data_IF_213887001405
#
_entry.id   IF_213887001405
#
_cell.length_a   1.000
_cell.length_b   1.000
_cell.length_c   1.000
_cell.angle_alpha   90.00
_cell.angle_beta   90.00
_cell.angle_gamma   90.00
#
_symmetry.space_group_name_H-M   'P 1'
#
loop_
_entity.id
_entity.type
_entity.pdbx_description
1 polymer ?
2 non-polymer ?
3 non-polymer ?
4 non-polymer ?
5 non-polymer ?
6 water ?
#
# COMPACT_ATOMS: atom_id res chain seq x y z
N UNK A 8 -7.95 30.83 9.61
CA UNK A 8 -8.12 30.65 8.16
C UNK A 8 -9.56 30.22 7.74
N UNK A 9 -9.78 30.07 6.41
CA UNK A 9 -11.01 29.62 5.74
C UNK A 9 -10.57 28.74 4.55
N UNK A 10 -11.53 28.03 3.92
CA UNK A 10 -11.23 27.21 2.73
C UNK A 10 -11.22 28.14 1.51
N UNK A 11 -10.44 27.81 0.44
CA UNK A 11 -10.44 28.66 -0.75
C UNK A 11 -11.82 28.71 -1.37
N UNK A 12 -12.13 29.82 -2.03
CA UNK A 12 -13.42 30.07 -2.67
C UNK A 12 -13.71 28.99 -3.74
N UNK A 13 -12.64 28.54 -4.46
CA UNK A 13 -12.68 27.50 -5.51
C UNK A 13 -13.16 26.13 -5.01
N UNK A 14 -12.68 25.70 -3.83
CA UNK A 14 -13.05 24.45 -3.18
C UNK A 14 -14.49 24.56 -2.69
N UNK A 15 -14.78 25.66 -1.97
CA UNK A 15 -16.09 25.99 -1.41
C UNK A 15 -17.18 26.00 -2.46
N UNK A 16 -16.84 26.39 -3.70
CA UNK A 16 -17.74 26.50 -4.84
C UNK A 16 -18.29 25.15 -5.25
N UNK A 17 -17.48 24.10 -5.11
CA UNK A 17 -17.81 22.73 -5.49
C UNK A 17 -18.16 21.77 -4.36
N UNK A 18 -17.60 22.00 -3.17
CA UNK A 18 -17.75 21.13 -2.00
C UNK A 18 -18.22 21.85 -0.75
N UNK A 19 -19.10 21.17 0.02
CA UNK A 19 -19.58 21.57 1.33
C UNK A 19 -18.72 20.76 2.29
N UNK A 20 -17.76 21.41 2.96
CA UNK A 20 -16.81 20.77 3.88
C UNK A 20 -17.44 20.39 5.23
N UNK A 21 -16.89 19.34 5.88
CA UNK A 21 -17.40 18.81 7.16
C UNK A 21 -16.27 18.26 8.10
N UNK A 22 -16.67 17.40 9.07
CA UNK A 22 -15.89 16.72 10.11
C UNK A 22 -14.53 16.18 9.69
N UNK A 23 -13.56 16.16 10.63
CA UNK A 23 -12.20 15.67 10.35
C UNK A 23 -12.15 14.13 10.43
N UNK A 24 -11.57 13.49 9.40
CA UNK A 24 -11.43 12.04 9.29
C UNK A 24 -9.95 11.66 9.12
N UNK A 31 -4.10 16.89 7.35
CA UNK A 31 -5.46 16.66 7.84
C UNK A 31 -6.41 16.24 6.70
N UNK A 32 -7.30 15.23 6.98
CA UNK A 32 -8.29 14.68 6.04
C UNK A 32 -9.70 15.03 6.54
N UNK A 33 -10.51 15.68 5.69
CA UNK A 33 -11.87 16.04 6.08
C UNK A 33 -12.92 15.44 5.18
N UNK A 34 -14.14 15.28 5.72
CA UNK A 34 -15.29 14.80 4.98
C UNK A 34 -15.85 16.01 4.26
N UNK A 35 -16.35 15.82 3.05
CA UNK A 35 -16.95 16.89 2.26
C UNK A 35 -18.01 16.30 1.35
N UNK A 36 -18.94 17.13 0.91
CA UNK A 36 -20.01 16.69 0.01
C UNK A 36 -19.86 17.42 -1.30
N UNK A 37 -19.74 16.68 -2.40
CA UNK A 37 -19.68 17.29 -3.71
C UNK A 37 -21.09 17.83 -3.97
N UNK A 38 -21.21 19.13 -4.24
CA UNK A 38 -22.48 19.82 -4.44
C UNK A 38 -23.33 19.30 -5.60
N UNK A 39 -22.66 18.86 -6.68
CA UNK A 39 -23.25 18.39 -7.92
C UNK A 39 -23.99 17.07 -7.75
N UNK A 40 -23.39 16.15 -6.98
CA UNK A 40 -23.86 14.78 -6.79
C UNK A 40 -24.42 14.49 -5.41
N UNK A 41 -24.07 15.33 -4.42
CA UNK A 41 -24.38 15.17 -2.99
C UNK A 41 -23.64 13.97 -2.39
N UNK A 42 -22.72 13.40 -3.15
CA UNK A 42 -21.94 12.26 -2.71
C UNK A 42 -20.81 12.74 -1.83
N UNK A 43 -20.44 11.91 -0.86
CA UNK A 43 -19.36 12.19 0.07
C UNK A 43 -18.02 11.98 -0.58
N UNK A 44 -17.04 12.78 -0.18
CA UNK A 44 -15.64 12.70 -0.62
C UNK A 44 -14.73 12.88 0.61
N UNK A 45 -13.42 12.76 0.43
CA UNK A 45 -12.42 13.01 1.47
C UNK A 45 -11.48 14.08 0.93
N UNK A 46 -11.23 15.14 1.72
CA UNK A 46 -10.31 16.20 1.29
C UNK A 46 -9.05 16.15 2.15
N UNK A 47 -7.93 15.78 1.52
CA UNK A 47 -6.61 15.73 2.15
C UNK A 47 -5.96 17.12 2.01
N UNK A 48 -5.77 17.79 3.16
CA UNK A 48 -5.12 19.11 3.26
C UNK A 48 -3.62 18.93 3.64
N UNK A 49 -2.73 19.50 2.80
CA UNK A 49 -1.26 19.51 2.95
C UNK A 49 -0.80 20.98 3.02
N UNK A 50 -0.05 21.36 4.08
CA UNK A 50 0.47 22.72 4.25
C UNK A 50 1.53 23.05 3.19
N UNK A 51 1.52 24.30 2.67
CA UNK A 51 2.45 24.75 1.62
C UNK A 51 3.80 25.26 2.13
N UNK A 67 6.71 17.91 -4.24
CA UNK A 67 6.43 16.53 -3.83
C UNK A 67 4.95 16.14 -4.05
N UNK A 68 4.01 17.10 -3.83
CA UNK A 68 2.58 16.93 -4.05
C UNK A 68 2.37 16.94 -5.58
N UNK A 69 3.35 17.47 -6.32
CA UNK A 69 3.38 17.52 -7.78
C UNK A 69 3.43 16.07 -8.31
N UNK A 70 4.45 15.29 -7.86
CA UNK A 70 4.62 13.89 -8.26
C UNK A 70 3.43 13.04 -7.79
N UNK A 71 3.00 13.22 -6.51
CA UNK A 71 1.88 12.51 -5.91
C UNK A 71 0.60 12.60 -6.78
N UNK A 72 0.23 13.81 -7.25
CA UNK A 72 -0.95 14.05 -8.10
C UNK A 72 -0.77 13.37 -9.46
N UNK A 73 0.43 13.53 -10.07
CA UNK A 73 0.80 12.95 -11.36
C UNK A 73 0.73 11.42 -11.32
N UNK A 74 1.28 10.79 -10.24
CA UNK A 74 1.25 9.34 -10.01
C UNK A 74 -0.25 8.90 -9.91
N UNK A 75 -0.99 9.47 -8.95
CA UNK A 75 -2.41 9.17 -8.71
C UNK A 75 -3.35 9.40 -9.89
N UNK A 76 -3.08 10.40 -10.74
CA UNK A 76 -3.92 10.70 -11.92
C UNK A 76 -3.74 9.61 -12.99
N UNK A 77 -2.51 9.07 -13.09
CA UNK A 77 -2.12 8.04 -14.05
C UNK A 77 -2.55 6.63 -13.64
N UNK A 78 -2.55 6.32 -12.33
CA UNK A 78 -2.92 4.99 -11.83
C UNK A 78 -4.41 4.74 -11.90
N UNK A 79 -4.78 3.52 -12.28
CA UNK A 79 -6.17 3.11 -12.35
C UNK A 79 -6.34 1.64 -12.00
N UNK A 80 -6.60 1.36 -10.70
CA UNK A 80 -6.78 0.01 -10.18
C UNK A 80 -7.82 0.04 -9.03
N UNK A 81 -8.67 -1.02 -8.87
CA UNK A 81 -9.67 -0.98 -7.78
C UNK A 81 -9.11 -0.94 -6.38
N UNK A 82 -7.85 -1.39 -6.18
CA UNK A 82 -7.21 -1.38 -4.84
C UNK A 82 -6.19 -0.25 -4.64
N UNK A 83 -6.32 0.78 -5.48
CA UNK A 83 -5.53 2.00 -5.36
C UNK A 83 -6.52 3.18 -5.33
N UNK A 84 -6.43 4.06 -4.31
CA UNK A 84 -7.25 5.28 -4.16
C UNK A 84 -7.22 6.20 -5.41
N UNK A 85 -8.35 6.84 -5.75
CA UNK A 85 -8.39 7.73 -6.91
C UNK A 85 -8.53 9.19 -6.52
N UNK A 86 -7.86 10.06 -7.26
CA UNK A 86 -7.97 11.51 -7.12
C UNK A 86 -9.21 11.86 -7.90
N UNK A 87 -10.05 12.70 -7.30
CA UNK A 87 -11.30 13.16 -7.91
C UNK A 87 -11.14 14.59 -8.36
N UNK A 88 -10.22 15.35 -7.71
CA UNK A 88 -9.97 16.77 -7.95
C UNK A 88 -8.77 17.29 -7.13
N UNK A 89 -8.26 18.47 -7.49
CA UNK A 89 -7.12 19.08 -6.81
C UNK A 89 -7.21 20.61 -6.77
N UNK A 90 -6.77 21.19 -5.64
CA UNK A 90 -6.72 22.64 -5.42
C UNK A 90 -5.34 23.09 -4.87
N UNK A 91 -4.62 23.94 -5.64
CA UNK A 91 -3.35 24.51 -5.20
C UNK A 91 -3.59 25.96 -4.81
N UNK A 92 -3.76 26.21 -3.48
CA UNK A 92 -4.00 27.52 -2.87
C UNK A 92 -2.96 27.81 -1.74
N UNK A 93 -3.39 28.43 -0.60
CA UNK A 93 -2.55 28.74 0.57
C UNK A 93 -2.03 27.42 1.14
N UNK A 94 -2.77 26.34 0.84
CA UNK A 94 -2.47 24.95 1.14
C UNK A 94 -2.88 24.13 -0.07
N UNK A 95 -2.43 22.87 -0.12
CA UNK A 95 -2.77 21.91 -1.16
C UNK A 95 -4.00 21.16 -0.69
N UNK A 96 -5.03 21.07 -1.55
CA UNK A 96 -6.27 20.35 -1.26
C UNK A 96 -6.46 19.24 -2.30
N UNK A 97 -6.45 17.98 -1.83
CA UNK A 97 -6.62 16.81 -2.70
C UNK A 97 -7.94 16.13 -2.37
N UNK A 98 -8.84 16.07 -3.38
CA UNK A 98 -10.16 15.44 -3.28
C UNK A 98 -10.02 13.97 -3.68
N UNK A 99 -10.33 13.07 -2.72
CA UNK A 99 -10.20 11.63 -2.88
C UNK A 99 -11.48 10.89 -2.57
N UNK A 100 -11.55 9.61 -3.01
CA UNK A 100 -12.66 8.68 -2.74
C UNK A 100 -12.73 8.52 -1.23
N UNK A 101 -13.94 8.51 -0.68
CA UNK A 101 -14.12 8.34 0.75
C UNK A 101 -14.21 6.85 1.05
N UNK A 102 -13.43 6.42 2.03
CA UNK A 102 -13.37 5.04 2.48
C UNK A 102 -13.97 5.01 3.86
N UNK A 103 -15.19 4.47 3.94
CA UNK A 103 -15.95 4.44 5.19
C UNK A 103 -15.46 3.51 6.31
N UNK A 104 -14.66 2.51 5.99
CA UNK A 104 -14.13 1.59 7.00
C UNK A 104 -12.89 2.08 7.73
N UNK A 105 -12.36 3.22 7.27
CA UNK A 105 -11.15 3.82 7.82
C UNK A 105 -9.89 3.04 7.52
N UNK A 106 -8.89 3.17 8.40
CA UNK A 106 -7.57 2.55 8.31
C UNK A 106 -7.52 1.12 8.81
N UNK A 107 -6.63 0.30 8.20
CA UNK A 107 -6.35 -1.08 8.63
C UNK A 107 -5.69 -1.04 10.02
N UNK A 108 -4.95 0.05 10.31
CA UNK A 108 -4.28 0.28 11.58
C UNK A 108 -5.26 0.10 12.75
N UNK A 109 -6.45 0.71 12.62
CA UNK A 109 -7.53 0.71 13.62
C UNK A 109 -8.12 -0.67 13.90
N UNK A 110 -7.85 -1.66 13.01
CA UNK A 110 -8.29 -3.04 13.12
C UNK A 110 -7.18 -3.91 13.71
N UNK A 111 -5.93 -3.41 13.69
CA UNK A 111 -4.76 -4.19 14.17
C UNK A 111 -4.09 -3.66 15.44
N UNK A 112 -4.37 -2.39 15.81
CA UNK A 112 -3.84 -1.73 17.00
C UNK A 112 -4.33 -2.41 18.31
N UNK A 113 -3.51 -2.33 19.35
CA UNK A 113 -3.81 -2.88 20.68
C UNK A 113 -3.88 -4.39 20.75
N UNK A 114 -2.92 -5.08 20.06
CA UNK A 114 -2.80 -6.55 19.99
C UNK A 114 -4.04 -7.26 19.39
N UNK A 115 -4.90 -6.51 18.65
CA UNK A 115 -6.09 -7.05 17.98
C UNK A 115 -5.62 -7.79 16.72
N UNK A 116 -6.17 -8.99 16.51
CA UNK A 116 -5.79 -9.76 15.34
C UNK A 116 -6.99 -10.18 14.50
N UNK A 117 -6.84 -10.07 13.17
CA UNK A 117 -7.86 -10.43 12.20
C UNK A 117 -7.90 -11.95 12.03
N UNK A 118 -9.07 -12.50 11.61
CA UNK A 118 -9.24 -13.93 11.27
C UNK A 118 -8.26 -14.19 10.12
N UNK A 119 -7.69 -15.40 10.02
CA UNK A 119 -6.77 -15.74 8.94
C UNK A 119 -7.35 -15.48 7.53
N UNK A 120 -8.66 -15.73 7.35
CA UNK A 120 -9.37 -15.56 6.09
C UNK A 120 -9.46 -14.11 5.65
N UNK A 121 -9.67 -13.19 6.62
CA UNK A 121 -9.74 -11.75 6.39
C UNK A 121 -8.35 -11.21 6.01
N UNK A 122 -7.27 -11.78 6.62
CA UNK A 122 -5.88 -11.45 6.32
C UNK A 122 -5.63 -11.76 4.87
N UNK A 123 -6.07 -12.97 4.42
CA UNK A 123 -5.92 -13.45 3.06
C UNK A 123 -6.59 -12.51 2.08
N UNK A 124 -7.89 -12.23 2.29
CA UNK A 124 -8.65 -11.31 1.44
C UNK A 124 -7.98 -9.94 1.29
N UNK A 125 -7.63 -9.30 2.40
CA UNK A 125 -6.98 -7.99 2.42
C UNK A 125 -5.58 -8.03 1.77
N UNK A 126 -4.79 -9.08 2.08
CA UNK A 126 -3.43 -9.27 1.58
C UNK A 126 -3.40 -9.46 0.09
N UNK A 127 -4.33 -10.27 -0.41
CA UNK A 127 -4.50 -10.56 -1.83
C UNK A 127 -4.70 -9.26 -2.59
N UNK A 128 -5.52 -8.34 -2.04
CA UNK A 128 -5.77 -7.02 -2.68
C UNK A 128 -4.54 -6.12 -2.61
N UNK A 129 -3.85 -6.10 -1.45
CA UNK A 129 -2.58 -5.38 -1.24
C UNK A 129 -1.55 -5.87 -2.26
N UNK A 130 -1.48 -7.21 -2.54
CA UNK A 130 -0.56 -7.77 -3.54
C UNK A 130 -0.87 -7.33 -4.97
N UNK A 131 -2.19 -7.34 -5.35
CA UNK A 131 -2.67 -6.90 -6.65
C UNK A 131 -2.34 -5.43 -6.89
N UNK A 132 -2.57 -4.59 -5.86
CA UNK A 132 -2.29 -3.17 -5.93
C UNK A 132 -0.80 -2.92 -6.15
N UNK A 133 0.07 -3.51 -5.30
CA UNK A 133 1.53 -3.37 -5.40
C UNK A 133 2.10 -4.01 -6.72
N UNK A 134 1.46 -5.09 -7.21
CA UNK A 134 1.88 -5.69 -8.48
C UNK A 134 1.65 -4.66 -9.60
N UNK A 135 0.46 -4.01 -9.59
CA UNK A 135 0.05 -2.97 -10.53
C UNK A 135 1.05 -1.82 -10.49
N UNK A 136 1.34 -1.31 -9.29
CA UNK A 136 2.30 -0.25 -9.07
C UNK A 136 3.65 -0.57 -9.73
N UNK A 137 4.21 -1.77 -9.47
CA UNK A 137 5.51 -2.21 -9.97
C UNK A 137 5.47 -2.41 -11.48
N UNK A 138 4.41 -3.07 -12.00
CA UNK A 138 4.13 -3.23 -13.43
C UNK A 138 4.18 -1.88 -14.14
N UNK A 139 3.71 -0.81 -13.45
CA UNK A 139 3.63 0.59 -13.93
C UNK A 139 4.82 1.47 -13.56
N UNK A 140 5.89 0.86 -13.05
CA UNK A 140 7.12 1.55 -12.68
C UNK A 140 7.04 2.50 -11.50
N UNK A 141 6.14 2.22 -10.52
CA UNK A 141 5.97 3.01 -9.30
C UNK A 141 6.32 2.16 -8.09
N UNK A 142 7.10 2.72 -7.15
CA UNK A 142 7.43 2.13 -5.85
C UNK A 142 6.75 3.03 -4.81
N UNK A 143 5.91 2.47 -3.96
CA UNK A 143 5.16 3.22 -2.95
C UNK A 143 6.09 3.78 -1.84
N UNK A 144 7.00 2.95 -1.31
CA UNK A 144 8.00 3.32 -0.30
C UNK A 144 7.48 3.59 1.13
N UNK A 145 6.17 3.63 1.33
CA UNK A 145 5.62 3.88 2.67
C UNK A 145 4.37 3.01 2.98
N UNK A 146 4.44 1.70 2.68
CA UNK A 146 3.32 0.78 2.95
C UNK A 146 3.30 0.43 4.44
N UNK A 147 2.16 0.68 5.10
CA UNK A 147 1.92 0.44 6.52
C UNK A 147 0.42 0.24 6.68
N UNK A 148 -0.07 -0.33 7.84
CA UNK A 148 -1.52 -0.42 8.06
C UNK A 148 -2.24 0.93 8.02
N UNK A 149 -1.55 2.04 8.39
CA UNK A 149 -2.20 3.37 8.33
C UNK A 149 -2.43 3.95 6.94
N UNK A 150 -1.79 3.34 5.90
CA UNK A 150 -1.93 3.72 4.49
C UNK A 150 -2.78 2.73 3.70
N UNK A 151 -3.43 1.81 4.40
CA UNK A 151 -4.33 0.84 3.81
C UNK A 151 -5.70 1.20 4.39
N UNK A 152 -6.66 1.54 3.48
CA UNK A 152 -8.02 1.95 3.81
C UNK A 152 -8.99 0.86 3.46
N UNK A 153 -10.04 0.69 4.30
CA UNK A 153 -11.11 -0.29 4.07
C UNK A 153 -12.37 0.41 3.53
N UNK A 154 -13.02 -0.17 2.52
CA UNK A 154 -14.20 0.43 1.90
C UNK A 154 -15.45 0.53 2.77
N UNK A 155 -15.78 -0.54 3.51
CA UNK A 155 -16.95 -0.55 4.40
C UNK A 155 -16.59 -0.97 5.82
N UNK A 156 -17.59 -0.97 6.72
CA UNK A 156 -17.41 -1.38 8.12
C UNK A 156 -17.51 -2.93 8.27
N UNK A 157 -17.71 -3.63 7.14
CA UNK A 157 -17.79 -5.09 7.04
C UNK A 157 -16.39 -5.69 6.94
N UNK A 158 -16.22 -6.88 7.55
CA UNK A 158 -14.97 -7.67 7.56
C UNK A 158 -14.56 -8.00 6.14
N UNK A 159 -15.51 -8.43 5.31
CA UNK A 159 -15.25 -8.74 3.91
C UNK A 159 -15.55 -7.49 3.13
N UNK A 160 -14.50 -6.78 2.70
CA UNK A 160 -14.63 -5.53 1.96
C UNK A 160 -13.45 -5.29 1.03
N UNK A 161 -13.55 -4.23 0.24
CA UNK A 161 -12.46 -3.85 -0.65
C UNK A 161 -11.51 -2.94 0.08
N UNK A 162 -10.21 -3.19 -0.06
CA UNK A 162 -9.18 -2.32 0.54
C UNK A 162 -8.55 -1.44 -0.55
N UNK A 163 -7.98 -0.30 -0.16
CA UNK A 163 -7.31 0.56 -1.14
C UNK A 163 -6.06 1.11 -0.54
N UNK A 164 -5.01 1.18 -1.37
CA UNK A 164 -3.70 1.72 -1.00
C UNK A 164 -3.77 3.23 -1.20
N UNK A 165 -3.23 3.97 -0.24
CA UNK A 165 -3.20 5.44 -0.21
C UNK A 165 -1.79 5.95 0.21
N UNK A 166 -1.60 7.31 0.24
CA UNK A 166 -0.39 8.03 0.68
C UNK A 166 0.78 7.78 -0.27
N UNK A 167 0.72 8.41 -1.46
CA UNK A 167 1.76 8.26 -2.47
C UNK A 167 2.81 9.36 -2.42
N UNK A 168 2.93 10.02 -1.26
CA UNK A 168 3.86 11.11 -1.02
C UNK A 168 5.32 10.70 -0.99
N UNK A 169 5.59 9.44 -0.67
CA UNK A 169 6.97 8.95 -0.63
C UNK A 169 7.24 8.07 -1.81
N UNK A 170 6.27 7.98 -2.72
CA UNK A 170 6.42 7.14 -3.88
C UNK A 170 7.47 7.61 -4.87
N UNK A 171 8.05 6.68 -5.60
CA UNK A 171 9.15 6.92 -6.53
C UNK A 171 8.82 6.35 -7.91
N UNK A 172 9.17 7.10 -8.98
CA UNK A 172 8.97 6.72 -10.37
C UNK A 172 10.27 6.12 -10.95
N UNK A 173 10.18 4.90 -11.48
CA UNK A 173 11.29 4.20 -12.12
C UNK A 173 11.28 4.55 -13.61
N UNK A 174 12.41 5.03 -14.09
CA UNK A 174 12.64 5.38 -15.49
C UNK A 174 14.01 4.87 -15.93
N UNK A 175 14.64 5.53 -16.92
CA UNK A 175 16.00 5.17 -17.35
C UNK A 175 16.98 5.79 -16.36
N UNK A 176 17.77 4.93 -15.74
CA UNK A 176 18.74 5.28 -14.70
C UNK A 176 19.92 6.05 -15.29
N UNK A 177 20.61 6.77 -14.40
CA UNK A 177 21.87 7.44 -14.65
C UNK A 177 22.89 6.31 -14.86
N UNK A 178 22.68 5.13 -14.18
CA UNK A 178 23.54 3.96 -14.27
C UNK A 178 23.51 3.34 -15.64
N UNK A 179 22.30 3.20 -16.21
CA UNK A 179 22.13 2.65 -17.56
C UNK A 179 22.90 3.53 -18.56
N UNK A 180 22.75 4.88 -18.47
CA UNK A 180 23.47 5.84 -19.31
C UNK A 180 24.99 5.71 -19.16
N UNK A 181 25.48 5.61 -17.91
CA UNK A 181 26.89 5.45 -17.55
C UNK A 181 27.50 4.17 -18.12
N UNK A 182 26.76 3.04 -18.03
CA UNK A 182 27.21 1.73 -18.55
C UNK A 182 27.43 1.74 -20.06
N UNK A 183 26.79 2.66 -20.81
CA UNK A 183 26.97 2.79 -22.26
C UNK A 183 28.39 3.16 -22.68
N UNK A 184 29.04 4.02 -21.90
CA UNK A 184 30.42 4.43 -22.15
C UNK A 184 31.48 3.45 -21.65
N UNK A 185 32.75 3.75 -21.98
CA UNK A 185 33.92 2.98 -21.55
C UNK A 185 34.21 3.39 -20.10
N UNK A 186 34.44 2.43 -19.18
CA UNK A 186 34.63 2.82 -17.77
C UNK A 186 36.05 3.21 -17.38
N UNK A 187 36.87 3.66 -18.33
CA UNK A 187 38.24 4.08 -18.02
C UNK A 187 38.32 4.92 -16.71
N UNK A 188 37.40 5.91 -16.55
CA UNK A 188 37.38 6.86 -15.44
C UNK A 188 36.34 6.54 -14.38
N UNK A 189 35.55 5.48 -14.59
CA UNK A 189 34.50 5.07 -13.69
C UNK A 189 34.97 4.42 -12.37
N UNK A 190 34.50 4.99 -11.24
CA UNK A 190 34.79 4.59 -9.86
C UNK A 190 34.27 3.20 -9.59
N UNK A 191 35.02 2.38 -8.83
CA UNK A 191 34.60 0.99 -8.57
C UNK A 191 33.26 0.79 -7.87
N UNK A 192 32.89 1.69 -6.94
CA UNK A 192 31.60 1.55 -6.22
C UNK A 192 30.41 1.55 -7.19
N UNK A 193 30.59 2.24 -8.32
CA UNK A 193 29.58 2.39 -9.36
C UNK A 193 29.38 1.04 -10.06
N UNK A 194 30.49 0.37 -10.37
CA UNK A 194 30.46 -0.94 -11.02
C UNK A 194 29.92 -2.01 -10.07
N UNK A 195 30.22 -1.86 -8.76
CA UNK A 195 29.72 -2.77 -7.71
C UNK A 195 28.20 -2.64 -7.58
N UNK A 196 27.66 -1.43 -7.68
CA UNK A 196 26.22 -1.14 -7.58
C UNK A 196 25.35 -1.79 -8.67
N UNK A 197 25.97 -2.20 -9.79
CA UNK A 197 25.34 -2.85 -10.94
C UNK A 197 24.67 -4.17 -10.47
N UNK A 198 25.33 -4.90 -9.57
CA UNK A 198 24.83 -6.15 -9.02
C UNK A 198 23.44 -6.07 -8.44
N UNK A 199 23.17 -5.00 -7.66
CA UNK A 199 21.89 -4.78 -6.97
C UNK A 199 20.90 -3.87 -7.72
N UNK A 200 21.38 -3.04 -8.66
CA UNK A 200 20.55 -2.10 -9.39
C UNK A 200 19.23 -2.67 -9.90
N UNK A 201 18.15 -1.94 -9.70
CA UNK A 201 16.83 -2.36 -10.15
C UNK A 201 16.09 -3.27 -9.21
N UNK A 202 16.43 -3.23 -7.89
CA UNK A 202 15.73 -4.03 -6.89
C UNK A 202 15.04 -3.17 -5.83
N UNK A 203 14.88 -1.87 -6.14
CA UNK A 203 14.22 -0.90 -5.25
C UNK A 203 12.82 -1.31 -4.89
N UNK A 204 12.06 -1.83 -5.85
CA UNK A 204 10.69 -2.28 -5.67
C UNK A 204 10.57 -3.28 -4.54
N UNK A 205 11.62 -4.08 -4.28
CA UNK A 205 11.68 -5.08 -3.20
C UNK A 205 11.44 -4.49 -1.78
N UNK A 206 11.59 -3.18 -1.58
CA UNK A 206 11.35 -2.53 -0.27
C UNK A 206 9.86 -2.63 0.08
N UNK A 207 8.99 -2.56 -0.96
CA UNK A 207 7.54 -2.67 -0.84
C UNK A 207 7.15 -4.08 -0.40
N UNK A 208 7.91 -5.10 -0.83
CA UNK A 208 7.65 -6.50 -0.47
C UNK A 208 8.03 -6.78 0.93
N UNK A 209 9.09 -6.12 1.43
CA UNK A 209 9.49 -6.25 2.82
C UNK A 209 8.31 -5.74 3.68
N UNK A 210 7.87 -4.48 3.40
CA UNK A 210 6.76 -3.76 4.04
C UNK A 210 5.50 -4.60 4.10
N UNK A 211 5.18 -5.29 3.00
CA UNK A 211 4.03 -6.18 2.90
C UNK A 211 4.16 -7.36 3.85
N UNK A 212 5.38 -7.86 4.04
CA UNK A 212 5.68 -8.96 4.96
C UNK A 212 5.51 -8.54 6.41
N UNK A 213 5.87 -7.28 6.76
CA UNK A 213 5.70 -6.72 8.09
C UNK A 213 4.18 -6.51 8.33
N UNK A 214 3.43 -6.05 7.30
CA UNK A 214 1.99 -5.85 7.39
C UNK A 214 1.31 -7.19 7.61
N UNK A 215 1.69 -8.22 6.82
CA UNK A 215 1.10 -9.56 6.93
C UNK A 215 1.34 -10.20 8.31
N UNK A 216 2.56 -10.04 8.85
CA UNK A 216 2.96 -10.52 10.18
C UNK A 216 2.04 -9.87 11.25
N UNK A 217 1.93 -8.53 11.23
CA UNK A 217 1.07 -7.75 12.14
C UNK A 217 -0.39 -8.22 12.10
N UNK A 218 -0.93 -8.39 10.90
CA UNK A 218 -2.31 -8.80 10.68
C UNK A 218 -2.63 -10.18 11.26
N UNK A 219 -1.74 -11.15 11.02
CA UNK A 219 -1.88 -12.54 11.48
C UNK A 219 -1.62 -12.72 12.97
N UNK A 220 -0.63 -12.00 13.53
CA UNK A 220 -0.22 -12.14 14.93
C UNK A 220 -0.80 -11.12 15.94
N UNK A 221 -1.05 -9.90 15.48
CA UNK A 221 -1.53 -8.80 16.30
C UNK A 221 -0.38 -8.05 16.94
N UNK A 222 0.86 -8.47 16.61
CA UNK A 222 2.08 -7.87 17.15
C UNK A 222 3.14 -7.62 16.06
N UNK A 223 4.01 -6.58 16.22
CA UNK A 223 5.03 -6.29 15.19
C UNK A 223 6.21 -7.28 15.22
N UNK A 224 6.81 -7.59 14.06
CA UNK A 224 7.95 -8.53 14.06
C UNK A 224 9.20 -7.95 14.67
N UNK A 225 9.38 -6.62 14.58
CA UNK A 225 10.54 -5.88 15.05
C UNK A 225 10.07 -4.74 15.96
N UNK A 226 10.53 -4.72 17.22
CA UNK A 226 10.15 -3.70 18.19
C UNK A 226 11.17 -3.55 19.30
N UNK A 227 11.10 -2.43 20.02
CA UNK A 227 12.01 -2.20 21.13
C UNK A 227 11.37 -2.67 22.45
N UNK A 228 10.10 -3.15 22.39
CA UNK A 228 9.37 -3.70 23.54
C UNK A 228 9.95 -5.05 23.94
N UNK A 229 10.36 -5.14 25.22
CA UNK A 229 10.95 -6.32 25.87
C UNK A 229 12.07 -7.00 25.03
N UNK A 230 13.04 -6.19 24.56
CA UNK A 230 14.18 -6.61 23.73
C UNK A 230 15.46 -5.87 24.11
N UNK A 231 16.62 -6.54 24.02
CA UNK A 231 17.93 -5.96 24.31
C UNK A 231 18.57 -5.45 23.01
N UNK A 232 18.26 -6.17 21.91
CA UNK A 232 18.75 -5.90 20.57
C UNK A 232 18.06 -4.67 19.95
N UNK A 233 18.85 -3.78 19.29
CA UNK A 233 18.33 -2.56 18.67
C UNK A 233 17.45 -2.89 17.50
N UNK A 234 16.41 -2.05 17.29
CA UNK A 234 15.47 -2.20 16.17
C UNK A 234 16.23 -2.30 14.86
N UNK A 235 17.34 -1.51 14.70
CA UNK A 235 18.20 -1.57 13.52
C UNK A 235 18.80 -2.95 13.37
N UNK A 236 19.46 -3.46 14.44
CA UNK A 236 20.11 -4.79 14.44
C UNK A 236 19.14 -5.91 14.20
N UNK A 237 17.91 -5.82 14.76
CA UNK A 237 16.85 -6.81 14.51
C UNK A 237 16.52 -6.88 13.02
N UNK A 238 16.32 -5.71 12.35
CA UNK A 238 15.95 -5.63 10.92
C UNK A 238 17.03 -6.14 9.99
N UNK A 239 18.27 -5.60 10.09
CA UNK A 239 19.39 -6.05 9.24
C UNK A 239 19.69 -7.55 9.39
N UNK A 240 19.52 -8.10 10.61
CA UNK A 240 19.72 -9.53 10.82
C UNK A 240 18.51 -10.35 10.32
N UNK A 241 17.37 -9.67 10.15
CA UNK A 241 16.11 -10.27 9.76
C UNK A 241 15.63 -11.27 10.79
N UNK A 242 15.93 -11.02 12.07
CA UNK A 242 15.55 -11.91 13.17
C UNK A 242 14.32 -11.33 13.86
N UNK A 243 13.15 -11.65 13.31
CA UNK A 243 11.86 -11.20 13.82
C UNK A 243 11.56 -11.92 15.10
N UNK A 244 10.72 -11.30 15.92
CA UNK A 244 10.28 -11.87 17.18
C UNK A 244 9.23 -12.94 16.92
N UNK A 245 9.60 -14.22 17.11
CA UNK A 245 8.63 -15.30 16.95
C UNK A 245 8.10 -15.82 18.30
N UNK A 246 6.79 -15.61 18.57
CA UNK A 246 6.12 -16.06 19.79
C UNK A 246 5.24 -17.27 19.43
N UNK A 247 5.70 -18.51 19.75
CA UNK A 247 4.95 -19.72 19.35
C UNK A 247 3.46 -19.79 19.73
N UNK A 248 3.11 -19.38 20.97
CA UNK A 248 1.73 -19.38 21.50
C UNK A 248 0.78 -18.57 20.60
N UNK A 249 1.30 -17.45 20.04
CA UNK A 249 0.52 -16.56 19.18
C UNK A 249 0.31 -17.16 17.79
N UNK A 250 1.39 -17.68 17.18
CA UNK A 250 1.43 -18.24 15.85
C UNK A 250 0.87 -19.65 15.67
N UNK A 251 0.60 -20.37 16.78
CA UNK A 251 0.02 -21.71 16.78
C UNK A 251 -1.40 -21.70 16.19
N UNK A 252 -2.09 -20.55 16.32
CA UNK A 252 -3.43 -20.25 15.82
C UNK A 252 -3.42 -19.98 14.32
N UNK A 253 -2.24 -19.67 13.78
CA UNK A 253 -2.04 -19.33 12.38
C UNK A 253 -1.51 -20.57 11.64
N UNK A 254 -1.92 -20.77 10.39
CA UNK A 254 -1.49 -21.89 9.54
C UNK A 254 0.01 -21.80 9.17
N UNK A 255 0.60 -22.96 8.85
CA UNK A 255 1.98 -23.11 8.40
C UNK A 255 2.20 -22.38 7.05
N UNK A 256 1.19 -22.43 6.14
CA UNK A 256 1.18 -21.77 4.82
C UNK A 256 1.32 -20.23 4.93
N UNK A 257 0.52 -19.59 5.80
CA UNK A 257 0.57 -18.14 6.03
C UNK A 257 1.97 -17.71 6.50
N UNK A 258 2.48 -18.40 7.56
CA UNK A 258 3.81 -18.16 8.15
C UNK A 258 4.93 -18.37 7.11
N UNK A 259 4.79 -19.38 6.22
CA UNK A 259 5.75 -19.65 5.15
C UNK A 259 5.87 -18.44 4.22
N UNK A 260 4.72 -17.79 3.88
CA UNK A 260 4.71 -16.59 3.04
C UNK A 260 5.38 -15.38 3.74
N UNK A 261 5.14 -15.22 5.06
CA UNK A 261 5.72 -14.15 5.88
C UNK A 261 7.24 -14.32 5.84
N UNK A 262 7.71 -15.55 6.14
CA UNK A 262 9.13 -15.94 6.11
C UNK A 262 9.78 -15.61 4.75
N UNK A 263 9.04 -15.78 3.65
CA UNK A 263 9.52 -15.54 2.28
C UNK A 263 9.64 -14.07 1.86
N UNK A 264 8.88 -13.17 2.51
CA UNK A 264 8.87 -11.71 2.25
C UNK A 264 9.85 -11.01 3.18
N UNK A 265 10.03 -11.52 4.39
CA UNK A 265 10.94 -10.98 5.38
C UNK A 265 12.35 -11.59 5.23
N UNK A 266 12.86 -11.66 3.99
CA UNK A 266 14.18 -12.14 3.60
C UNK A 266 15.06 -10.89 3.47
N UNK A 267 16.23 -10.89 4.13
CA UNK A 267 17.18 -9.77 4.15
C UNK A 267 17.75 -9.42 2.76
N UNK A 268 18.16 -10.41 1.94
CA UNK A 268 18.69 -10.17 0.59
C UNK A 268 17.53 -9.76 -0.35
N UNK A 269 17.51 -8.50 -0.87
CA UNK A 269 16.40 -8.10 -1.78
C UNK A 269 16.30 -8.90 -3.07
N UNK A 270 17.42 -9.48 -3.56
CA UNK A 270 17.46 -10.26 -4.80
C UNK A 270 16.79 -11.62 -4.66
N UNK A 271 16.80 -12.16 -3.43
CA UNK A 271 16.22 -13.43 -3.00
C UNK A 271 14.76 -13.28 -2.47
N UNK A 272 14.41 -12.09 -1.91
CA UNK A 272 13.07 -11.80 -1.37
C UNK A 272 11.97 -12.07 -2.43
N UNK A 273 10.77 -12.53 -1.96
CA UNK A 273 9.63 -12.79 -2.83
C UNK A 273 9.12 -11.51 -3.45
N UNK A 274 8.79 -11.59 -4.72
CA UNK A 274 8.20 -10.45 -5.45
C UNK A 274 6.67 -10.60 -5.26
N UNK A 275 5.88 -9.64 -5.71
CA UNK A 275 4.42 -9.69 -5.62
C UNK A 275 3.85 -10.86 -6.44
N UNK A 276 4.43 -11.14 -7.62
CA UNK A 276 4.05 -12.28 -8.49
C UNK A 276 4.32 -13.63 -7.79
N UNK A 277 5.48 -13.73 -7.11
CA UNK A 277 5.86 -14.93 -6.37
C UNK A 277 4.93 -15.14 -5.19
N UNK A 278 4.59 -14.05 -4.47
CA UNK A 278 3.66 -14.09 -3.35
C UNK A 278 2.29 -14.56 -3.87
N UNK A 279 1.79 -13.96 -4.97
CA UNK A 279 0.51 -14.28 -5.63
C UNK A 279 0.41 -15.73 -6.10
N UNK A 280 1.56 -16.40 -6.37
CA UNK A 280 1.59 -17.82 -6.75
C UNK A 280 1.79 -18.75 -5.55
N UNK A 281 2.02 -18.19 -4.33
CA UNK A 281 2.22 -18.97 -3.10
C UNK A 281 0.95 -19.77 -2.73
N UNK A 282 1.10 -21.05 -2.30
CA UNK A 282 -0.07 -21.87 -1.89
C UNK A 282 -1.12 -21.17 -1.03
N UNK A 283 -0.71 -20.22 -0.15
CA UNK A 283 -1.61 -19.52 0.75
C UNK A 283 -2.63 -18.69 -0.02
N UNK A 284 -2.26 -18.20 -1.20
CA UNK A 284 -3.17 -17.40 -2.01
C UNK A 284 -3.90 -18.20 -3.07
N UNK A 285 -3.64 -19.52 -3.13
CA UNK A 285 -4.32 -20.45 -4.03
C UNK A 285 -5.63 -20.91 -3.35
N UNK A 286 -6.55 -19.95 -3.14
CA UNK A 286 -7.84 -20.08 -2.44
C UNK A 286 -8.96 -19.47 -3.32
N UNK A 287 -9.71 -20.35 -4.02
CA UNK A 287 -10.78 -20.00 -4.94
C UNK A 287 -11.96 -19.30 -4.26
N UNK A 288 -12.19 -19.64 -2.97
CA UNK A 288 -13.25 -19.06 -2.14
C UNK A 288 -12.97 -17.59 -1.89
N UNK A 289 -11.75 -17.27 -1.38
CA UNK A 289 -11.29 -15.90 -1.12
C UNK A 289 -11.35 -15.13 -2.42
N UNK A 290 -10.81 -15.69 -3.53
CA UNK A 290 -10.82 -15.03 -4.85
C UNK A 290 -12.24 -14.73 -5.37
N UNK A 291 -13.25 -15.61 -5.08
CA UNK A 291 -14.66 -15.40 -5.47
C UNK A 291 -15.26 -14.25 -4.66
N UNK A 292 -14.98 -14.20 -3.32
CA UNK A 292 -15.43 -13.15 -2.41
C UNK A 292 -14.93 -11.78 -2.86
N UNK A 293 -13.67 -11.70 -3.32
CA UNK A 293 -13.10 -10.46 -3.84
C UNK A 293 -13.83 -10.01 -5.14
N UNK A 294 -13.99 -10.95 -6.12
CA UNK A 294 -14.71 -10.69 -7.38
C UNK A 294 -16.15 -10.24 -7.13
N UNK A 295 -16.79 -10.83 -6.10
CA UNK A 295 -18.15 -10.50 -5.62
C UNK A 295 -18.24 -9.06 -5.14
N UNK A 296 -17.30 -8.64 -4.26
CA UNK A 296 -17.21 -7.29 -3.70
C UNK A 296 -16.93 -6.27 -4.80
N UNK A 297 -16.11 -6.68 -5.78
CA UNK A 297 -15.71 -5.90 -6.94
C UNK A 297 -16.95 -5.55 -7.80
N UNK A 298 -17.71 -6.57 -8.27
CA UNK A 298 -18.93 -6.36 -9.07
C UNK A 298 -20.04 -5.61 -8.31
N UNK A 299 -20.12 -5.78 -6.97
CA UNK A 299 -21.09 -5.08 -6.12
C UNK A 299 -20.81 -3.58 -6.14
N UNK A 300 -19.51 -3.20 -6.15
CA UNK A 300 -19.03 -1.81 -6.21
C UNK A 300 -19.26 -1.24 -7.63
N UNK A 301 -19.01 -2.07 -8.65
CA UNK A 301 -19.11 -1.72 -10.06
C UNK A 301 -20.54 -1.52 -10.57
N UNK A 302 -21.54 -2.21 -9.95
CA UNK A 302 -22.96 -2.19 -10.31
C UNK A 302 -23.57 -0.81 -10.57
N UNK A 303 -23.05 0.21 -9.87
CA UNK A 303 -23.48 1.60 -10.01
C UNK A 303 -22.96 2.24 -11.31
N UNK A 304 -21.67 2.03 -11.63
CA UNK A 304 -20.96 2.57 -12.79
C UNK A 304 -21.36 1.95 -14.14
N UNK A 305 -21.79 0.66 -14.13
CA UNK A 305 -22.15 -0.17 -15.28
C UNK A 305 -22.98 0.41 -16.43
N UNK A 306 -22.30 0.66 -17.59
CA UNK A 306 -22.90 1.16 -18.84
C UNK A 306 -23.43 -0.07 -19.63
N UNK A 307 -24.60 0.00 -20.34
CA UNK A 307 -25.11 -1.18 -21.07
C UNK A 307 -24.11 -1.85 -22.00
N UNK A 308 -24.26 -3.16 -22.14
CA UNK A 308 -23.33 -3.97 -22.89
C UNK A 308 -23.76 -4.34 -24.30
N UNK A 309 -22.78 -4.43 -25.21
CA UNK A 309 -22.92 -4.83 -26.61
C UNK A 309 -22.89 -6.37 -26.62
N UNK A 310 -24.06 -7.00 -26.85
CA UNK A 310 -24.22 -8.45 -26.85
C UNK A 310 -23.76 -9.11 -28.17
N UNK A 311 -22.72 -9.81 -28.13
#
# INVERSE_FOLDING_TARGET
GPLGSHMSVYPKALRDEYIMSKTLGSGACGEVKLAFERKTCKKVAIKIISKRKFAIGSAREADPALNVETEIEILKKLNHPCIIKIKNFFDAEDYYIVLELMEGGELFDKVVGNKRLKEATCKLYFYQMLLAVQYLHENGIIHRDLKPENVLLSSQEEDCLIKITDFGHSKILGETSLMRTLCGTPTYLAPEVLVSVGTAGYNRAVDCWSLGVILFICLSGYPPFSEHRTQVSLKDQITSGKYNFIPEVWAEVSEKALDLVKKLLVVDPKARFTTEEALRHPWLQDEDMKRKFQDLLSEENESTALPQVLAQPSTSRKRPREGEAEGAE
#
